data_IF_933223030640
#
_entry.id   IF_933223030640
#
_cell.length_a   1.000
_cell.length_b   1.000
_cell.length_c   1.000
_cell.angle_alpha   90.00
_cell.angle_beta   90.00
_cell.angle_gamma   90.00
#
_symmetry.space_group_name_H-M   'P 1'
#
loop_
_entity.id
_entity.type
_entity.pdbx_description
1 polymer ?
#
# COMPACT_ATOMS: atom_id res chain seq x y z
N UNK A 1 -1.70 2.89 10.97
CA UNK A 1 -3.17 2.52 10.63
C UNK A 1 -4.10 1.81 11.64
N UNK A 2 -3.23 1.43 12.90
CA UNK A 2 -4.38 1.18 14.25
C UNK A 2 -5.08 2.03 14.63
N UNK A 3 -4.77 3.40 14.26
CA UNK A 3 -5.15 4.41 14.84
C UNK A 3 -6.09 5.23 14.06
N UNK A 4 -6.33 4.23 12.37
CA UNK A 4 -7.10 4.92 11.43
C UNK A 4 -7.80 3.74 11.31
N UNK A 5 -8.13 2.32 11.81
CA UNK A 5 -9.13 1.20 11.75
C UNK A 5 -9.88 1.61 12.88
N UNK A 6 -9.35 2.31 14.39
CA UNK A 6 -9.88 2.60 15.64
C UNK A 6 -11.10 3.85 14.75
N UNK A 7 -10.72 4.97 14.51
CA UNK A 7 -11.43 5.84 13.97
C UNK A 7 -12.24 5.74 13.42
N UNK A 8 -11.81 4.93 12.20
CA UNK A 8 -12.60 5.20 11.20
C UNK A 8 -13.75 3.71 11.77
N UNK A 9 -13.64 3.02 12.34
CA UNK A 9 -14.53 1.50 13.25
C UNK A 9 -15.75 2.85 14.06
N UNK A 10 -15.10 3.86 15.26
CA UNK A 10 -16.73 4.57 15.69
C UNK A 10 -17.16 5.26 14.92
N UNK A 11 -16.85 5.37 13.33
CA UNK A 11 -17.93 6.47 12.95
C UNK A 11 -18.32 5.97 10.96
N UNK A 12 -18.49 4.49 11.02
CA UNK A 12 -18.80 3.61 10.24
C UNK A 12 -18.30 3.92 9.20
N UNK A 13 -16.96 4.11 8.60
CA UNK A 13 -16.45 4.66 7.66
C UNK A 13 -15.76 3.42 7.27
N UNK A 14 -16.06 2.63 5.65
CA UNK A 14 -15.45 1.46 5.50
C UNK A 14 -13.55 2.23 5.39
N UNK A 15 -12.57 1.55 5.98
CA UNK A 15 -11.19 1.32 5.91
C UNK A 15 -10.53 -0.09 5.13
N UNK A 16 -9.74 0.51 4.78
CA UNK A 16 -8.93 -0.70 3.63
C UNK A 16 -7.49 -0.43 3.91
N UNK A 17 -7.11 -1.69 5.24
CA UNK A 17 -5.75 -1.82 5.79
C UNK A 17 -5.07 -2.05 4.81
N UNK A 18 -4.32 -0.86 4.16
CA UNK A 18 -3.20 -1.24 3.10
C UNK A 18 -1.89 -1.93 3.57
N UNK A 19 -1.58 -1.24 4.82
CA UNK A 19 -0.56 -1.78 5.59
C UNK A 19 -0.19 -3.55 5.66
N UNK A 20 -1.56 -4.32 6.11
CA UNK A 20 -1.42 -5.69 6.26
C UNK A 20 -2.29 -6.51 5.13
N UNK A 21 -2.75 -5.75 4.39
CA UNK A 21 -3.69 -6.47 3.11
C UNK A 21 -2.85 -5.70 1.79
N UNK A 22 -2.21 -4.84 1.85
CA UNK A 22 -1.70 -3.72 0.36
C UNK A 22 -1.04 -4.59 -0.47
N UNK A 23 -0.16 -5.92 0.09
CA UNK A 23 0.42 -6.51 -0.92
C UNK A 23 1.64 -6.12 -1.18
N UNK A 24 2.45 -5.30 -0.05
CA UNK A 24 3.10 -4.17 -0.71
C UNK A 24 4.36 -4.68 0.70
N UNK A 25 5.44 -5.08 0.35
CA UNK A 25 6.38 -5.62 0.96
C UNK A 25 7.69 -4.45 1.43
N UNK A 26 7.60 -3.64 2.07
CA UNK A 26 8.60 -2.37 2.02
C UNK A 26 9.45 -2.69 2.57
N UNK A 27 9.96 -3.66 3.88
CA UNK A 27 10.86 -4.39 4.64
C UNK A 27 11.54 -5.07 3.59
N UNK A 28 11.34 -5.80 2.25
CA UNK A 28 12.00 -6.29 1.75
C UNK A 28 12.82 -5.94 0.53
N UNK A 29 13.70 -6.29 0.60
CA UNK A 29 15.22 -5.28 -0.56
C UNK A 29 14.73 -5.57 -1.75
N UNK A 30 14.26 -7.35 -2.39
CA UNK A 30 14.15 -7.25 -3.68
C UNK A 30 12.86 -6.90 -4.33
N UNK A 31 12.08 -6.91 -3.41
CA UNK A 31 10.65 -5.89 -3.81
C UNK A 31 10.59 -4.51 -4.25
N UNK A 32 11.71 -4.10 -2.83
CA UNK A 32 12.07 -2.60 -3.27
C UNK A 32 12.35 -2.50 -4.32
N UNK A 33 13.45 -3.18 -4.86
CA UNK A 33 14.30 -3.57 -6.51
C UNK A 33 13.21 -3.50 -7.33
N UNK A 34 12.36 -3.86 -7.42
CA UNK A 34 11.40 -4.41 -8.82
C UNK A 34 10.38 -2.87 -8.37
N UNK A 35 9.59 -2.62 -7.24
CA UNK A 35 8.26 -2.11 -7.40
C UNK A 35 8.71 -0.28 -6.63
N UNK A 36 9.51 -0.16 -6.17
CA UNK A 36 9.84 1.11 -5.47
C UNK A 36 10.92 2.03 -6.85
N UNK A 37 10.41 3.20 -6.61
CA UNK A 37 11.09 4.28 -7.13
C UNK A 37 12.45 4.34 -6.96
N UNK A 38 13.81 4.60 -8.02
CA UNK A 38 14.93 4.68 -7.94
C UNK A 38 15.43 6.16 -7.38
N UNK A 39 15.27 6.38 -6.33
CA UNK A 39 15.83 8.01 -5.84
C UNK A 39 17.33 7.87 -6.70
N UNK A 40 18.16 9.54 -7.02
CA UNK A 40 19.15 9.84 -7.20
C UNK A 40 20.14 8.76 -6.65
N UNK A 41 19.93 8.00 -5.28
CA UNK A 41 20.80 7.27 -4.65
C UNK A 41 20.57 5.73 -4.44
N UNK A 42 19.52 5.62 -5.07
CA UNK A 42 18.32 4.22 -4.84
C UNK A 42 17.79 4.04 -3.42
N UNK A 43 18.04 5.35 -2.62
CA UNK A 43 17.77 5.67 -1.23
C UNK A 43 16.05 5.71 -1.04
N UNK A 44 15.21 5.74 -1.73
CA UNK A 44 13.83 5.43 -1.82
C UNK A 44 13.41 4.67 -1.10
N UNK A 45 12.63 4.23 -0.28
CA UNK A 45 11.87 2.98 0.57
C UNK A 45 10.77 3.47 0.37
N UNK A 46 9.83 4.16 0.41
CA UNK A 46 8.50 4.62 0.52
C UNK A 46 7.69 4.82 -0.45
N UNK A 47 8.51 5.51 -1.79
CA UNK A 47 7.47 5.54 -2.78
C UNK A 47 7.63 4.52 -3.97
N UNK A 48 6.03 3.66 -4.44
CA UNK A 48 5.87 3.17 -5.38
C UNK A 48 6.35 3.67 -6.84
N UNK A 49 7.22 2.36 -7.88
CA UNK A 49 6.87 3.15 -8.95
C UNK A 49 5.62 2.73 -9.69
N UNK A 50 5.21 2.81 -11.38
CA UNK A 50 4.37 2.36 -11.87
C UNK A 50 3.89 0.81 -11.74
N UNK A 51 5.14 -0.19 -11.75
CA UNK A 51 4.77 -1.63 -11.28
C UNK A 51 4.36 -1.50 -9.58
N UNK A 52 4.96 -0.94 -9.08
CA UNK A 52 4.15 -0.81 -7.77
C UNK A 52 2.61 -0.18 -7.77
N UNK A 53 2.68 0.71 -8.72
CA UNK A 53 1.21 0.83 -8.35
C UNK A 53 0.18 0.13 -8.77
N UNK A 54 0.80 -0.24 -10.32
CA UNK A 54 -0.38 -1.64 -11.01
C UNK A 54 -1.04 -2.69 -9.88
N UNK A 55 0.51 -3.27 -8.74
CA UNK A 55 0.21 -4.18 -8.23
C UNK A 55 -0.76 -4.04 -6.44
N UNK A 56 -0.85 -2.67 -6.38
CA UNK A 56 -1.60 -2.06 -5.25
C UNK A 56 -2.98 -1.81 -5.78
N UNK A 57 -3.38 -1.33 -6.93
CA UNK A 57 -4.65 -1.15 -7.50
C UNK A 57 -5.51 -2.23 -8.24
N UNK A 58 -4.75 -3.29 -8.10
CA UNK A 58 -5.46 -4.57 -8.25
C UNK A 58 -5.80 -5.02 -6.68
N UNK A 59 -5.95 -4.58 -6.22
CA UNK A 59 -5.47 -5.35 -4.55
C UNK A 59 -6.89 -4.66 -3.96
N UNK A 60 -6.27 -2.99 -3.96
CA UNK A 60 -7.37 -1.91 -3.07
C UNK A 60 -8.66 -1.86 -4.41
N UNK A 61 -8.74 -1.99 -5.65
CA UNK A 61 -9.87 -2.15 -6.73
C UNK A 61 -10.96 -3.35 -6.16
N UNK A 62 -10.56 -4.40 -5.65
CA UNK A 62 -11.40 -5.32 -5.05
C UNK A 62 -12.35 -5.05 -3.45
N UNK A 63 -11.77 -4.11 -2.82
CA UNK A 63 -12.25 -3.34 -1.53
C UNK A 63 -13.17 -2.31 -1.95
N UNK A 64 -12.91 -1.69 -3.28
CA UNK A 64 -13.67 -0.05 -3.88
C UNK A 64 -15.02 -0.94 -4.33
N UNK A 65 -14.96 -2.06 -5.20
CA UNK A 65 -16.10 -2.85 -5.93
C UNK A 65 -17.14 -3.68 -5.15
N UNK A 66 -16.34 -3.53 -3.34
CA UNK A 66 -17.51 -4.31 -2.79
C UNK A 66 -18.65 -3.47 -2.58
N UNK A 67 -19.05 -2.36 -2.86
CA UNK A 67 -20.16 -1.22 -2.86
C UNK A 67 -21.18 -1.65 -3.81
#
# INVERSE_FOLDING_TARGET
>A
MDAMIEVCGNYSIPIFDSARKGGIYANNDHFRKIYFQNSKNNTDTAHLNEKGHERFLKVAESFILQY
#
